data_IF_252229723215
#
_entry.id   IF_252229723215
#
_cell.length_a   1.000
_cell.length_b   1.000
_cell.length_c   1.000
_cell.angle_alpha   90.00
_cell.angle_beta   90.00
_cell.angle_gamma   90.00
#
_symmetry.space_group_name_H-M   'P 1'
#
loop_
_entity.id
_entity.type
_entity.pdbx_description
1 polymer ?
#
# COMPACT_ATOMS: atom_id res chain seq x y z
N UNK A 1 22.27 12.50 21.47
CA UNK A 1 21.94 11.72 20.37
C UNK A 1 19.91 11.76 20.02
N UNK A 2 19.70 12.27 19.53
CA UNK A 2 18.44 12.27 18.99
C UNK A 2 17.79 11.45 18.30
N UNK A 3 16.59 10.37 18.91
CA UNK A 3 16.28 9.42 17.93
C UNK A 3 14.92 9.62 17.67
N UNK A 4 15.03 9.90 16.57
CA UNK A 4 13.28 9.30 15.92
C UNK A 4 12.91 8.39 14.81
N UNK A 5 12.00 7.63 15.85
CA UNK A 5 10.92 6.35 15.34
C UNK A 5 10.36 7.02 14.41
N UNK A 6 9.48 6.47 12.98
CA UNK A 6 8.65 6.79 12.34
C UNK A 6 7.93 5.02 11.73
N UNK A 7 6.47 4.77 11.98
CA UNK A 7 5.83 3.83 11.55
C UNK A 7 5.03 3.91 10.02
N UNK A 8 5.09 2.89 9.19
CA UNK A 8 3.98 2.76 8.44
C UNK A 8 3.20 1.31 7.68
N UNK A 9 2.36 1.57 8.02
CA UNK A 9 1.53 0.21 7.99
C UNK A 9 1.19 -0.09 6.41
N UNK A 10 0.95 -1.71 5.95
CA UNK A 10 0.86 -2.28 5.17
C UNK A 10 -0.46 -1.43 4.88
N UNK A 11 -0.99 -1.38 3.30
CA UNK A 11 -2.44 -0.97 2.90
C UNK A 11 -3.11 -2.54 2.37
N UNK A 12 -4.37 -2.30 2.24
CA UNK A 12 -5.74 -2.93 1.21
C UNK A 12 -6.13 -1.90 0.63
N UNK A 13 -6.25 -2.13 -0.67
CA UNK A 13 -6.84 -1.64 -1.70
C UNK A 13 -8.45 -2.07 -1.70
N UNK A 14 -9.32 -1.19 -0.81
CA UNK A 14 -10.58 -2.22 -0.87
C UNK A 14 -11.38 -1.57 -1.86
N UNK A 15 -11.71 -0.70 -2.82
CA UNK A 15 -12.89 -0.65 -3.60
C UNK A 15 -12.09 0.41 -5.05
N UNK A 16 -12.40 0.16 -5.89
CA UNK A 16 -12.10 0.90 -6.80
C UNK A 16 -10.45 0.63 -8.13
N UNK A 17 -9.62 -0.06 -7.22
CA UNK A 17 -8.33 -0.05 -7.93
C UNK A 17 -8.40 -0.84 -9.16
N UNK A 18 -7.90 -0.53 -9.84
CA UNK A 18 -6.46 -0.21 -9.95
C UNK A 18 -6.79 1.04 -10.82
N UNK A 19 -7.96 1.82 -11.04
CA UNK A 19 -8.08 3.10 -11.43
C UNK A 19 -7.33 4.68 -10.95
N UNK A 20 -6.63 4.57 -9.88
CA UNK A 20 -5.72 5.28 -9.52
C UNK A 20 -4.60 5.49 -10.77
N UNK A 21 -4.47 5.23 -11.23
CA UNK A 21 -3.32 4.89 -12.51
C UNK A 21 -3.73 5.45 -13.55
N UNK A 22 -5.26 5.86 -13.92
CA UNK A 22 -5.86 6.05 -14.22
C UNK A 22 -7.10 7.56 -14.64
N UNK A 23 -6.42 8.09 -13.54
CA UNK A 23 -7.40 9.47 -13.20
C UNK A 23 -8.65 8.88 -12.99
N UNK A 24 -9.12 7.88 -11.59
CA UNK A 24 -10.14 7.26 -11.12
C UNK A 24 -10.45 7.54 -9.96
N UNK A 25 -10.73 6.60 -9.16
CA UNK A 25 -11.13 7.07 -7.89
C UNK A 25 -11.11 5.40 -7.16
N UNK A 26 -10.67 5.40 -5.72
CA UNK A 26 -10.41 4.40 -5.12
C UNK A 26 -10.86 4.60 -3.38
N UNK A 27 -10.79 3.53 -2.61
CA UNK A 27 -10.91 3.27 -1.60
C UNK A 27 -9.68 2.69 -0.99
N UNK A 28 -9.37 2.51 0.12
CA UNK A 28 -8.12 1.82 0.70
C UNK A 28 -7.61 2.25 2.13
N UNK A 29 -7.62 1.08 3.01
CA UNK A 29 -7.35 1.21 4.43
C UNK A 29 -5.90 0.49 4.04
N UNK A 30 -5.31 1.41 5.75
CA UNK A 30 -4.21 0.63 5.91
C UNK A 30 -4.16 -0.42 7.65
N UNK A 31 -3.60 -1.35 7.92
CA UNK A 31 -4.19 -1.75 9.31
C UNK A 31 -2.42 -2.36 9.68
N UNK A 32 -2.82 -2.88 10.90
CA UNK A 32 -1.51 -2.67 11.99
C UNK A 32 -0.71 -4.13 11.80
N UNK A 33 -1.54 -4.69 11.49
CA UNK A 33 -0.74 -6.31 11.43
C UNK A 33 0.66 -6.29 11.06
N UNK A 34 1.01 -5.49 9.90
CA UNK A 34 1.90 -4.90 9.24
C UNK A 34 2.43 -4.29 8.85
N UNK A 35 3.70 -3.70 9.16
CA UNK A 35 4.23 -2.49 9.53
C UNK A 35 5.74 -2.38 8.97
N UNK A 36 6.28 -1.36 8.79
CA UNK A 36 7.87 -0.77 8.12
C UNK A 36 7.96 0.02 9.60
N UNK A 37 9.11 -0.44 10.54
CA UNK A 37 9.47 0.63 11.62
C UNK A 37 10.59 1.10 11.55
N UNK A 38 10.78 2.48 10.80
CA UNK A 38 12.04 2.77 11.09
C UNK A 38 12.44 3.65 12.02
N UNK A 39 13.86 4.29 11.97
CA UNK A 39 14.88 4.52 12.67
C UNK A 39 15.86 5.74 12.45
N UNK A 40 16.08 7.04 12.56
CA UNK A 40 16.96 7.66 12.67
C UNK A 40 17.48 8.20 13.66
N UNK A 41 18.85 7.92 13.93
CA UNK A 41 19.75 8.38 14.78
C UNK A 41 20.48 9.52 14.57
N UNK A 42 20.89 10.20 15.63
CA UNK A 42 21.82 11.47 14.82
C UNK A 42 23.05 11.20 15.02
N UNK A 43 24.07 11.10 13.78
CA UNK A 43 25.31 11.00 13.52
C UNK A 43 26.29 11.59 13.11
N UNK A 44 27.27 11.32 13.04
CA UNK A 44 28.47 12.39 12.56
C UNK A 44 28.82 12.61 10.40
N UNK A 45 27.82 11.78 10.22
CA UNK A 45 27.94 11.30 9.03
C UNK A 45 26.49 10.57 8.45
N UNK A 46 25.56 10.82 7.22
CA UNK A 46 24.77 10.35 6.76
C UNK A 46 25.16 8.50 6.56
N UNK A 47 24.35 8.09 7.07
CA UNK A 47 24.69 6.36 6.79
C UNK A 47 23.21 5.87 6.65
N UNK A 48 23.49 4.61 5.78
CA UNK A 48 21.69 3.79 5.36
C UNK A 48 22.64 2.17 5.91
N UNK A 49 21.98 1.86 6.88
CA UNK A 49 22.18 0.25 7.12
C UNK A 49 21.08 -0.63 6.71
N UNK A 50 21.40 -1.97 6.01
CA UNK A 50 20.95 -2.70 5.14
C UNK A 50 19.91 -3.51 6.36
N UNK A 51 18.60 -3.83 6.17
CA UNK A 51 17.60 -4.30 6.77
C UNK A 51 17.68 -6.02 6.21
N UNK A 52 17.50 -6.54 7.18
CA UNK A 52 17.36 -7.67 6.89
C UNK A 52 16.69 -8.30 5.55
N UNK A 53 15.81 -7.72 4.75
CA UNK A 53 15.28 -7.95 3.59
C UNK A 53 16.61 -7.42 2.47
N UNK A 54 17.24 -6.62 2.86
CA UNK A 54 18.82 -6.32 1.91
C UNK A 54 19.94 -7.17 2.14
N UNK A 55 19.88 -8.40 2.83
CA UNK A 55 21.10 -9.53 2.84
C UNK A 55 21.10 -9.54 1.41
N UNK A 56 22.48 -9.95 0.99
CA UNK A 56 23.02 -10.19 -0.48
C UNK A 56 23.26 -11.67 0.31
N UNK A 57 23.52 -12.41 0.55
CA UNK A 57 24.20 -13.54 1.19
C UNK A 57 23.06 -14.72 0.24
N UNK A 58 23.99 -15.30 -0.85
CA UNK A 58 23.54 -16.23 -1.53
C UNK A 58 24.18 -17.82 -1.48
N UNK A 59 23.69 -18.74 -0.97
CA UNK A 59 24.44 -20.54 -0.74
C UNK A 59 24.64 -20.74 -2.20
N UNK A 60 24.43 -20.12 -2.91
CA UNK A 60 24.91 -20.64 -4.54
C UNK A 60 25.23 -19.84 -5.67
N UNK A 61 25.05 -19.76 -6.84
CA UNK A 61 25.13 -18.69 -8.17
C UNK A 61 23.18 -19.38 -8.18
N UNK A 62 23.31 -20.34 -8.35
CA UNK A 62 21.87 -20.68 -8.99
C UNK A 62 20.80 -19.90 -8.14
N UNK A 63 21.31 -19.95 -6.67
CA UNK A 63 19.71 -19.21 -5.82
C UNK A 63 20.04 -17.70 -5.59
N UNK A 64 20.99 -17.25 -6.11
CA UNK A 64 21.29 -15.97 -6.63
C UNK A 64 20.57 -15.31 -7.89
N UNK A 65 20.54 -16.56 -8.59
CA UNK A 65 19.79 -16.29 -10.26
C UNK A 65 18.55 -16.46 -9.96
N UNK A 66 18.17 -17.52 -9.35
CA UNK A 66 16.86 -17.85 -8.67
C UNK A 66 15.71 -16.46 -7.71
N UNK A 67 16.59 -16.24 -7.04
CA UNK A 67 16.22 -14.80 -5.69
C UNK A 67 16.08 -13.25 -7.06
N UNK A 68 16.78 -12.88 -7.53
CA UNK A 68 16.46 -12.27 -8.54
C UNK A 68 15.63 -12.15 -9.97
N UNK A 69 15.53 -13.73 -9.91
CA UNK A 69 13.80 -14.03 -11.16
C UNK A 69 12.76 -13.41 -10.13
N UNK A 70 12.66 -14.02 -9.27
CA UNK A 70 11.50 -14.06 -8.34
C UNK A 70 11.49 -12.45 -7.96
N UNK A 71 12.17 -11.98 -6.95
CA UNK A 71 12.40 -10.46 -6.48
C UNK A 71 13.19 -9.33 -7.26
N UNK A 72 13.52 -9.58 -8.53
CA UNK A 72 14.27 -8.70 -9.19
C UNK A 72 15.93 -8.05 -8.20
N UNK A 73 16.16 -7.02 -8.31
CA UNK A 73 17.13 -5.91 -8.29
C UNK A 73 16.39 -5.21 -6.89
N UNK A 74 15.82 -5.74 -6.15
CA UNK A 74 15.42 -5.03 -4.83
C UNK A 74 16.00 -4.67 -3.87
N UNK A 75 15.59 -3.91 -2.87
CA UNK A 75 16.15 -3.02 -1.50
C UNK A 75 15.70 -2.24 -1.04
N UNK A 76 15.38 -2.23 -0.12
CA UNK A 76 14.95 -0.80 1.13
C UNK A 76 15.85 0.09 0.96
N UNK A 77 17.55 0.03 1.28
CA UNK A 77 18.37 1.09 0.83
C UNK A 77 17.98 1.71 -0.10
N UNK A 78 17.70 1.69 -1.50
CA UNK A 78 17.10 2.23 -2.93
C UNK A 78 16.38 3.40 -2.36
N UNK A 79 15.37 2.88 -2.11
CA UNK A 79 14.05 3.92 -1.41
C UNK A 79 14.05 4.58 -0.50
N UNK A 80 15.11 4.30 0.64
CA UNK A 80 15.52 5.29 1.29
C UNK A 80 16.47 6.42 0.96
N UNK A 81 17.44 5.68 0.03
CA UNK A 81 18.06 6.97 -0.58
C UNK A 81 17.19 7.68 -1.93
N UNK A 82 16.80 7.37 -2.53
CA UNK A 82 15.32 7.80 -3.24
C UNK A 82 14.86 8.79 -2.28
N UNK A 83 14.18 8.65 -1.48
CA UNK A 83 13.10 9.36 -0.61
C UNK A 83 13.90 10.84 -0.01
N UNK A 84 14.86 10.19 0.69
CA UNK A 84 15.84 11.29 1.10
C UNK A 84 16.56 12.45 0.16
N UNK A 85 16.85 12.00 -0.87
CA UNK A 85 17.24 12.72 -2.29
C UNK A 85 16.47 14.10 -2.31
N UNK A 86 14.96 13.22 -2.77
CA UNK A 86 13.60 14.22 -3.52
C UNK A 86 13.53 15.28 -1.68
N UNK A 87 13.46 14.70 -0.67
CA UNK A 87 12.97 15.51 0.91
C UNK A 87 14.20 16.77 0.67
N UNK A 88 15.50 16.63 0.48
CA UNK A 88 16.72 17.22 0.21
C UNK A 88 16.34 18.23 -0.76
N UNK A 89 16.17 18.20 -1.92
CA UNK A 89 15.86 19.34 -3.58
C UNK A 89 14.62 19.69 -3.09
N UNK A 90 13.11 19.16 -2.27
CA UNK A 90 11.83 19.59 -2.07
C UNK A 90 12.26 20.49 -1.14
N UNK A 91 13.26 20.13 -0.08
CA UNK A 91 13.80 22.03 0.78
C UNK A 91 14.33 23.09 0.68
N UNK A 92 15.21 22.41 -0.62
CA UNK A 92 16.02 23.56 -1.29
C UNK A 92 15.29 24.42 -2.15
N UNK A 93 13.93 23.48 -3.29
CA UNK A 93 13.37 23.94 -4.30
C UNK A 93 11.86 24.86 -3.20
N UNK A 94 12.11 24.75 -2.03
CA UNK A 94 10.63 25.62 -1.22
C UNK A 94 11.85 26.59 -0.51
N UNK A 95 12.93 26.53 -0.46
CA UNK A 95 13.94 27.09 0.43
C UNK A 95 13.93 27.09 2.18
N UNK A 96 13.48 25.46 2.33
CA UNK A 96 13.47 25.33 3.88
C UNK A 96 14.77 25.63 4.60
N UNK A 97 14.83 26.09 5.36
CA UNK A 97 16.25 26.10 6.10
C UNK A 97 16.39 24.47 6.69
N UNK A 98 17.06 23.74 6.83
CA UNK A 98 16.57 22.57 7.82
C UNK A 98 18.14 22.88 8.47
N UNK A 99 18.34 21.78 9.75
CA UNK A 99 19.30 21.85 10.74
C UNK A 99 21.00 21.12 10.11
N UNK A 100 22.26 21.98 10.18
CA UNK A 100 23.02 21.15 9.27
C UNK A 100 23.45 19.88 10.62
N UNK A 101 22.93 18.81 10.73
CA UNK A 101 22.41 17.59 11.34
C UNK A 101 22.73 16.04 10.08
N UNK A 102 23.33 15.09 10.75
CA UNK A 102 23.41 14.12 9.86
C UNK A 102 22.66 12.73 10.53
N UNK A 103 22.62 11.64 9.91
CA UNK A 103 21.70 10.52 10.61
C UNK A 103 22.37 9.32 10.43
N UNK A 104 22.35 8.21 11.12
CA UNK A 104 22.08 6.82 10.41
C UNK A 104 20.16 6.27 10.73
N UNK A 105 20.18 5.60 9.31
CA UNK A 105 19.03 5.43 9.11
C UNK A 105 18.76 4.15 9.60
N UNK A 106 17.99 3.25 9.67
CA UNK A 106 17.69 1.80 10.46
C UNK A 106 16.39 1.52 9.73
N UNK A 107 15.82 0.51 9.22
CA UNK A 107 14.56 -0.05 9.26
C UNK A 107 14.63 -1.09 9.34
N UNK A 108 12.76 -1.80 9.92
CA UNK A 108 12.65 -3.38 9.87
C UNK A 108 11.38 -3.62 9.16
N UNK A 109 10.94 -4.79 8.41
CA UNK A 109 9.50 -4.75 8.00
C UNK A 109 9.27 -5.89 8.26
N UNK A 110 8.17 -6.48 8.40
CA UNK A 110 7.38 -7.80 8.58
C UNK A 110 5.90 -7.28 7.71
N UNK A 111 5.95 -6.71 6.34
CA UNK A 111 5.27 -6.99 5.61
C UNK A 111 5.31 -7.52 4.84
N UNK A 112 4.82 -9.19 4.17
CA UNK A 112 4.80 -10.13 3.28
C UNK A 112 5.69 -9.24 1.96
N UNK A 113 6.56 -9.79 1.61
CA UNK A 113 7.38 -9.68 0.28
C UNK A 113 6.34 -9.70 -0.77
N UNK A 114 6.16 -9.12 -1.97
CA UNK A 114 5.53 -9.19 -3.20
C UNK A 114 4.03 -9.92 -3.27
N UNK A 115 3.54 -9.82 -2.41
CA UNK A 115 1.93 -9.86 -2.02
C UNK A 115 0.91 -9.26 -2.52
N UNK A 116 1.12 -7.83 -3.18
CA UNK A 116 0.28 -6.83 -3.17
C UNK A 116 -0.08 -5.64 -1.67
N UNK A 117 0.58 -6.05 -0.84
CA UNK A 117 0.49 -5.30 0.68
C UNK A 117 1.29 -3.90 0.36
N UNK A 118 2.07 -3.61 -0.42
CA UNK A 118 2.66 -2.14 -0.54
C UNK A 118 3.66 -2.14 0.72
N UNK A 119 4.63 -2.78 0.58
CA UNK A 119 5.89 -2.82 1.26
C UNK A 119 6.73 -1.89 1.18
N UNK A 120 7.01 -1.14 -0.53
CA UNK A 120 7.68 -0.94 -0.55
C UNK A 120 7.41 0.65 -0.75
N UNK A 121 6.51 1.36 -0.69
CA UNK A 121 5.80 2.57 -0.57
C UNK A 121 5.66 2.74 0.82
N UNK A 122 5.41 1.30 2.06
CA UNK A 122 5.49 1.44 3.34
C UNK A 122 6.99 2.24 4.14
N UNK A 123 8.18 1.41 3.15
CA UNK A 123 9.71 2.27 3.61
C UNK A 123 9.98 3.26 3.27
N UNK A 124 9.27 3.76 1.87
CA UNK A 124 9.01 5.18 1.01
C UNK A 124 8.21 6.17 2.47
N UNK A 125 7.14 5.83 3.05
CA UNK A 125 6.16 6.59 3.69
C UNK A 125 6.59 6.49 4.98
N UNK A 126 7.22 5.71 5.81
CA UNK A 126 7.96 5.49 6.81
C UNK A 126 9.50 6.40 6.65
N UNK A 127 10.20 6.30 5.83
CA UNK A 127 11.52 7.44 6.05
C UNK A 127 10.85 8.71 5.56
N UNK A 128 10.12 9.13 4.53
CA UNK A 128 9.74 10.59 4.57
C UNK A 128 8.88 11.06 5.78
N UNK A 129 8.24 10.62 6.80
CA UNK A 129 7.64 11.12 8.41
C UNK A 129 8.99 10.91 8.87
N UNK A 130 9.72 10.26 9.16
CA UNK A 130 10.93 10.43 9.68
C UNK A 130 12.10 11.60 9.33
N UNK A 131 12.52 11.68 8.14
CA UNK A 131 13.13 12.90 7.67
C UNK A 131 12.59 14.40 8.17
N UNK A 132 10.49 14.20 8.04
CA UNK A 132 9.81 15.35 8.08
C UNK A 132 10.13 15.77 9.85
N UNK A 133 10.15 14.60 10.88
CA UNK A 133 10.21 14.58 11.94
C UNK A 133 11.85 15.19 12.35
N UNK A 134 12.51 14.40 12.00
CA UNK A 134 14.06 14.77 12.36
C UNK A 134 14.77 16.09 11.96
N UNK A 135 14.31 16.61 10.86
CA UNK A 135 14.76 18.02 10.40
C UNK A 135 13.67 19.08 10.96
N UNK A 136 12.80 18.54 11.80
CA UNK A 136 11.44 19.29 12.20
C UNK A 136 10.96 20.32 10.68
N UNK A 137 10.78 19.47 9.71
CA UNK A 137 9.83 20.10 8.09
C UNK A 137 8.31 19.70 8.31
N UNK A 138 7.95 20.37 8.10
CA UNK A 138 6.41 20.12 7.32
C UNK A 138 5.95 20.41 6.35
N UNK A 139 5.46 19.25 5.67
CA UNK A 139 5.23 18.56 4.31
C UNK A 139 3.38 18.20 4.05
N UNK A 140 3.11 19.50 3.35
CA UNK A 140 1.51 19.63 3.15
C UNK A 140 1.24 18.01 2.79
N UNK A 141 0.17 17.33 3.68
CA UNK A 141 -0.32 16.24 3.87
C UNK A 141 -0.30 15.24 2.75
N UNK A 142 -1.32 16.56 1.42
CA UNK A 142 -1.66 15.95 0.45
C UNK A 142 -0.50 15.85 -0.67
N UNK A 143 0.53 16.69 -0.47
CA UNK A 143 2.01 16.62 -1.23
C UNK A 143 3.30 15.56 -0.95
N UNK A 144 3.20 15.09 0.29
CA UNK A 144 3.81 14.09 0.73
C UNK A 144 3.66 12.79 -0.08
N UNK A 145 2.32 12.27 -0.30
CA UNK A 145 2.04 10.88 -1.40
C UNK A 145 3.00 11.24 -2.25
N UNK A 146 2.90 12.57 -3.03
CA UNK A 146 3.88 12.46 -4.52
C UNK A 146 5.22 12.07 -3.94
N UNK A 147 5.78 13.06 -3.21
CA UNK A 147 7.68 12.80 -3.45
C UNK A 147 7.17 11.52 -3.08
N UNK A 148 7.00 10.39 -1.82
CA UNK A 148 6.57 8.66 -2.38
C UNK A 148 6.91 8.06 -3.64
N UNK A 149 5.82 8.74 -4.03
CA UNK A 149 5.58 8.48 -5.67
C UNK A 149 6.66 8.53 -6.48
N UNK A 150 7.38 9.82 -6.61
CA UNK A 150 8.33 9.94 -6.81
C UNK A 150 9.62 9.49 -7.40
N UNK A 151 10.18 8.87 -5.97
CA UNK A 151 11.44 8.25 -5.32
C UNK A 151 10.90 6.82 -5.75
N UNK A 152 9.45 6.11 -6.12
CA UNK A 152 9.87 5.02 -6.67
C UNK A 152 9.74 5.07 -8.29
N UNK A 153 8.87 5.52 -8.61
CA UNK A 153 8.51 5.43 -10.11
C UNK A 153 9.43 6.44 -11.20
N UNK A 154 10.11 7.59 -10.52
CA UNK A 154 10.73 8.29 -11.14
C UNK A 154 12.18 8.23 -11.01
N UNK A 155 12.74 8.13 -9.41
CA UNK A 155 14.17 7.70 -9.24
C UNK A 155 14.22 6.49 -9.72
N UNK A 156 13.77 5.17 -9.04
CA UNK A 156 13.70 3.85 -8.93
C UNK A 156 13.46 3.21 -10.20
N UNK A 157 12.37 3.66 -11.16
CA UNK A 157 11.76 3.04 -12.27
C UNK A 157 10.73 1.70 -12.34
N UNK A 158 10.55 2.19 -10.97
CA UNK A 158 9.18 1.10 -10.29
C UNK A 158 7.78 1.46 -10.85
N UNK A 159 7.30 1.08 -11.80
CA UNK A 159 5.76 1.15 -11.96
C UNK A 159 4.81 1.07 -10.91
N UNK A 160 4.15 2.05 -10.33
CA UNK A 160 3.26 1.99 -9.77
C UNK A 160 2.59 3.19 -9.58
N UNK A 161 1.39 3.42 -8.57
CA UNK A 161 -0.10 3.93 -8.42
C UNK A 161 0.12 4.98 -7.17
N UNK A 162 -0.71 6.04 -7.12
CA UNK A 162 -0.75 7.01 -5.81
C UNK A 162 -1.47 6.62 -4.88
N UNK A 163 -2.03 5.47 -5.06
CA UNK A 163 -3.21 5.13 -3.65
C UNK A 163 -2.48 4.72 -2.65
N UNK A 164 -1.62 3.87 -2.99
CA UNK A 164 -0.60 3.27 -1.55
C UNK A 164 -0.21 4.25 -0.71
N UNK A 165 0.50 5.23 -1.39
CA UNK A 165 1.40 6.24 -0.81
C UNK A 165 0.26 7.36 0.04
N UNK A 166 -1.09 7.41 -0.71
CA UNK A 166 -1.72 7.91 0.18
C UNK A 166 -2.22 7.71 1.24
N UNK A 167 -2.82 6.16 0.91
CA UNK A 167 -3.65 5.85 2.33
C UNK A 167 -2.15 5.32 3.44
N UNK A 168 -0.91 5.35 3.25
CA UNK A 168 -0.46 5.04 4.12
C UNK A 168 0.21 6.66 4.63
N UNK A 169 0.35 7.64 4.26
CA UNK A 169 0.45 9.15 4.94
C UNK A 169 -0.77 9.33 5.47
N UNK A 170 -1.85 9.29 5.22
CA UNK A 170 -3.08 9.33 6.08
C UNK A 170 -3.41 8.82 7.23
N UNK A 171 -3.16 7.03 7.14
CA UNK A 171 -3.94 5.63 7.65
C UNK A 171 -5.63 6.46 7.70
N UNK A 172 -5.87 5.03 8.10
CA UNK A 172 -7.58 4.34 8.41
C UNK A 172 -8.30 4.08 6.96
N UNK A 173 -8.95 4.65 6.72
CA UNK A 173 -9.90 4.49 5.71
C UNK A 173 -10.11 5.66 4.57
N UNK A 174 -9.21 5.91 3.36
CA UNK A 174 -9.39 6.52 3.06
C UNK A 174 -10.09 6.78 1.57
N UNK A 175 -10.73 7.58 0.99
CA UNK A 175 -11.59 7.57 -0.28
C UNK A 175 -10.23 8.89 -1.12
N UNK A 176 -10.23 8.76 -2.16
CA UNK A 176 -9.19 8.93 -3.41
C UNK A 176 -9.67 9.31 -4.52
N UNK A 177 -9.72 11.09 -4.67
CA UNK A 177 -10.40 10.80 -6.32
C UNK A 177 -8.96 11.79 -6.94
N UNK A 178 -8.52 11.07 -7.55
CA UNK A 178 -7.55 11.21 -8.55
C UNK A 178 -7.85 11.95 -10.07
N UNK A 179 -8.79 12.48 -10.06
CA UNK A 179 -9.37 13.12 -11.77
C UNK A 179 -8.40 13.92 -12.17
N UNK A 180 -8.44 14.11 -13.63
CA UNK A 180 -7.17 14.54 -14.32
C UNK A 180 -7.00 16.22 -14.23
N UNK A 181 -8.23 17.06 -14.25
CA UNK A 181 -8.23 18.31 -14.10
C UNK A 181 -7.66 18.54 -13.03
N UNK A 182 -8.09 18.07 -11.39
CA UNK A 182 -7.67 18.32 -9.97
C UNK A 182 -6.43 18.19 -10.05
N UNK A 183 -5.58 16.70 -10.85
CA UNK A 183 -4.13 16.88 -10.24
C UNK A 183 -3.58 17.76 -11.53
N UNK A 184 -4.11 18.07 -12.01
CA UNK A 184 -3.62 19.23 -13.46
C UNK A 184 -3.31 20.80 -12.32
N UNK A 185 -4.42 21.05 -11.56
CA UNK A 185 -4.82 22.25 -11.04
C UNK A 185 -4.14 22.24 -9.65
N UNK A 186 -4.25 21.36 -8.97
CA UNK A 186 -3.64 21.22 -7.74
C UNK A 186 -1.86 20.44 -7.10
N UNK A 187 -1.60 19.63 -8.57
CA UNK A 187 -0.67 18.58 -8.10
C UNK A 187 -0.80 17.17 -7.59
N UNK A 188 -1.93 17.52 -6.90
CA UNK A 188 -2.26 16.22 -6.17
C UNK A 188 -3.74 16.21 -6.52
N UNK A 189 -4.45 14.70 -5.98
CA UNK A 189 -5.67 14.45 -5.70
C UNK A 189 -6.58 15.00 -4.43
N UNK A 190 -7.67 14.66 -4.66
CA UNK A 190 -8.54 15.03 -3.48
C UNK A 190 -8.86 13.73 -2.90
N UNK A 191 -8.20 13.69 -1.09
CA UNK A 191 -8.66 12.86 -0.29
C UNK A 191 -8.95 13.27 1.31
N UNK A 192 -9.72 12.10 1.28
CA UNK A 192 -11.27 12.38 2.05
C UNK A 192 -10.82 11.22 3.19
N UNK A 193 -10.33 11.23 4.34
CA UNK A 193 -10.44 9.75 5.48
C UNK A 193 -11.59 9.95 6.01
N UNK A 194 -11.97 8.50 5.49
CA UNK A 194 -13.36 7.86 6.38
C UNK A 194 -13.52 7.41 7.39
N UNK A 195 -12.63 6.85 8.06
CA UNK A 195 -12.04 6.47 9.28
C UNK A 195 -10.59 6.58 9.88
N UNK A 196 -10.30 7.13 11.12
CA UNK A 196 -11.39 7.64 11.83
C UNK A 196 -11.46 9.10 11.52
N UNK A 197 -12.68 9.23 12.12
CA UNK A 197 -13.62 10.65 11.69
C UNK A 197 -14.19 11.04 13.00
N UNK A 198 -13.88 12.11 13.17
CA UNK A 198 -13.90 12.95 14.39
C UNK A 198 -15.35 12.85 15.47
N UNK A 199 -16.35 12.54 14.17
CA UNK A 199 -17.86 12.26 14.54
C UNK A 199 -18.61 11.00 14.80
N UNK A 200 -17.48 9.75 14.26
CA UNK A 200 -17.48 8.56 15.09
C UNK A 200 -18.94 7.78 14.52
N UNK A 201 -19.24 7.42 12.80
CA UNK A 201 -20.04 6.78 12.45
C UNK A 201 -19.77 5.69 11.67
N UNK A 202 -18.41 5.58 11.44
CA UNK A 202 -18.14 3.96 11.28
C UNK A 202 -17.25 3.22 11.68
N UNK A 203 -17.66 2.63 12.27
CA UNK A 203 -16.48 1.50 12.82
C UNK A 203 -16.15 0.37 12.13
N UNK A 204 -15.07 0.35 11.63
CA UNK A 204 -14.40 -0.86 10.88
C UNK A 204 -14.31 -2.47 11.31
N UNK A 205 -14.36 -2.31 12.70
CA UNK A 205 -14.71 -3.82 13.48
C UNK A 205 -15.95 -4.19 12.99
N UNK A 206 -16.87 -3.25 12.86
CA UNK A 206 -18.35 -4.23 12.29
C UNK A 206 -18.56 -4.48 11.08
N UNK A 207 -17.53 -4.09 10.07
CA UNK A 207 -17.69 -4.02 8.52
C UNK A 207 -17.01 -5.77 8.15
N UNK A 208 -16.74 -6.59 9.18
CA UNK A 208 -15.94 -7.77 9.22
C UNK A 208 -15.17 -8.03 7.96
N UNK A 209 -14.15 -7.10 7.81
CA UNK A 209 -13.11 -7.15 7.15
C UNK A 209 -12.08 -8.55 7.27
N UNK A 210 -11.76 -9.08 5.86
CA UNK A 210 -10.94 -9.86 6.32
C UNK A 210 -9.50 -9.49 4.88
N UNK A 211 -8.36 -10.01 5.18
CA UNK A 211 -7.17 -10.59 4.09
C UNK A 211 -7.02 -11.75 4.23
N UNK A 212 -6.60 -12.26 2.82
CA UNK A 212 -5.76 -13.36 2.60
C UNK A 212 -4.61 -13.19 1.83
N UNK A 213 -3.52 -13.79 1.98
CA UNK A 213 -2.41 -13.69 1.33
C UNK A 213 -1.69 -15.54 1.30
N UNK A 214 -1.17 -15.58 -0.39
CA UNK A 214 -0.26 -16.58 -0.44
C UNK A 214 0.95 -16.06 -0.06
N UNK A 215 1.76 -16.36 1.27
CA UNK A 215 3.08 -16.36 1.73
C UNK A 215 4.06 -16.99 0.77
N UNK A 216 3.73 -18.19 0.11
CA UNK A 216 5.07 -18.33 -0.96
C UNK A 216 4.52 -18.14 -2.56
N UNK A 217 3.82 -17.31 -2.85
CA UNK A 217 4.00 -16.54 -3.92
C UNK A 217 3.74 -15.01 -3.95
N UNK A 218 5.55 -14.99 -4.94
CA UNK A 218 5.70 -13.63 -5.45
C UNK A 218 5.19 -13.27 -6.82
N UNK A 219 4.44 -12.50 -6.76
CA UNK A 219 3.85 -12.08 -8.56
C UNK A 219 4.14 -10.93 -8.76
N UNK A 220 5.01 -10.64 -9.74
CA UNK A 220 5.33 -9.73 -10.80
C UNK A 220 4.14 -9.13 -11.61
N UNK A 221 3.98 -7.73 -10.24
CA UNK A 221 2.56 -6.86 -10.79
C UNK A 221 2.85 -5.83 -12.37
N UNK A 222 3.97 -6.07 -12.91
CA UNK A 222 4.62 -5.21 -14.18
C UNK A 222 3.68 -5.84 -15.08
N UNK A 223 3.78 -7.01 -15.68
CA UNK A 223 3.49 -7.50 -17.07
C UNK A 223 2.35 -7.23 -17.46
N UNK A 224 0.92 -7.47 -16.89
CA UNK A 224 -0.25 -7.27 -16.85
C UNK A 224 -0.73 -5.19 -16.40
N UNK A 225 -0.33 -4.47 -16.24
CA UNK A 225 -0.59 -3.64 -15.96
C UNK A 225 -0.14 -2.94 -17.23
N UNK A 226 1.38 -2.87 -17.75
CA UNK A 226 1.99 -2.42 -18.61
C UNK A 226 1.05 -2.83 -20.09
N UNK A 227 0.08 -3.58 -20.31
CA UNK A 227 -0.70 -3.73 -21.22
C UNK A 227 -2.08 -3.35 -21.32
N UNK A 228 -2.90 -2.71 -20.48
CA UNK A 228 -3.94 -1.93 -19.79
C UNK A 228 -3.32 -0.93 -20.37
N UNK A 229 -2.30 -0.01 -19.70
CA UNK A 229 -1.92 0.89 -19.46
C UNK A 229 -1.53 1.73 -21.32
N UNK A 230 -0.93 0.59 -21.89
CA UNK A 230 -1.12 0.69 -23.33
C UNK A 230 -2.27 0.94 -23.92
N UNK A 231 -3.07 0.25 -23.87
CA UNK A 231 -4.70 0.10 -23.97
C UNK A 231 -5.25 1.84 -23.76
N UNK A 232 -5.01 2.04 -22.74
CA UNK A 232 -5.43 3.28 -22.13
C UNK A 232 -4.88 4.30 -22.81
N UNK A 233 -4.00 4.57 -22.82
CA UNK A 233 -3.00 5.27 -23.72
C UNK A 233 -3.75 5.79 -25.12
N UNK A 234 -3.55 4.43 -25.58
CA UNK A 234 -4.09 4.17 -26.84
C UNK A 234 -5.91 4.74 -27.34
N UNK A 235 -6.34 5.20 -26.16
CA UNK A 235 -7.87 5.40 -25.69
C UNK A 235 -8.62 4.23 -26.08
N UNK A 236 -8.64 2.69 -26.26
CA UNK A 236 -9.53 1.78 -26.10
C UNK A 236 -10.78 2.31 -25.39
N UNK A 237 -11.45 2.05 -25.72
CA UNK A 237 -12.92 2.66 -25.19
C UNK A 237 -13.31 1.55 -24.20
N UNK A 238 -13.12 0.02 -24.86
CA UNK A 238 -13.58 -1.06 -23.25
C UNK A 238 -12.95 -0.57 -21.73
N UNK A 239 -11.56 -0.26 -22.09
CA UNK A 239 -10.79 0.24 -21.19
C UNK A 239 -10.99 1.44 -20.19
N UNK A 240 -11.77 2.56 -21.07
CA UNK A 240 -11.86 3.92 -20.81
C UNK A 240 -12.61 3.49 -19.75
N UNK A 241 -14.33 2.85 -20.20
CA UNK A 241 -14.92 2.75 -19.85
C UNK A 241 -15.05 2.00 -18.41
N UNK A 242 -14.08 0.63 -18.61
CA UNK A 242 -14.18 -0.41 -17.42
C UNK A 242 -12.91 0.47 -16.01
N UNK A 243 -12.51 1.73 -16.61
CA UNK A 243 -11.74 2.52 -15.68
C UNK A 243 -12.75 3.56 -15.00
N UNK A 244 -13.73 3.78 -15.60
CA UNK A 244 -15.00 4.88 -15.08
C UNK A 244 -15.47 4.17 -14.47
N UNK A 245 -15.91 2.80 -14.56
CA UNK A 245 -16.85 2.13 -13.76
C UNK A 245 -16.23 1.75 -12.50
N UNK A 246 -15.11 1.19 -12.68
CA UNK A 246 -13.92 1.50 -11.18
C UNK A 246 -13.60 2.84 -10.37
N UNK A 247 -14.16 3.58 -10.97
CA UNK A 247 -14.25 5.02 -10.31
C UNK A 247 -15.48 5.25 -9.86
N UNK A 248 -16.61 4.76 -10.26
CA UNK A 248 -17.92 4.52 -9.81
C UNK A 248 -18.17 3.45 -8.55
N UNK A 249 -17.56 2.36 -8.64
CA UNK A 249 -17.74 1.31 -7.47
C UNK A 249 -17.21 2.07 -6.63
N UNK A 250 -15.62 2.74 -6.65
CA UNK A 250 -15.37 3.37 -5.52
C UNK A 250 -16.20 4.74 -4.81
N UNK A 251 -16.96 5.36 -5.52
CA UNK A 251 -18.13 6.40 -5.15
C UNK A 251 -19.27 6.06 -3.94
N UNK A 252 -19.62 4.90 -4.86
CA UNK A 252 -20.58 4.22 -4.17
C UNK A 252 -20.22 3.44 -3.04
N UNK A 253 -19.10 2.92 -2.92
CA UNK A 253 -18.58 2.04 -1.81
C UNK A 253 -17.67 3.04 -0.80
N UNK A 254 -17.82 4.56 -1.22
CA UNK A 254 -17.69 5.36 0.01
C UNK A 254 -19.24 5.88 0.64
N UNK A 255 -20.08 5.91 0.07
CA UNK A 255 -21.33 6.15 0.26
C UNK A 255 -21.72 4.47 0.79
N UNK A 256 -21.66 3.74 0.64
CA UNK A 256 -22.11 2.45 1.30
C UNK A 256 -21.00 2.22 3.09
N UNK A 257 -19.91 2.90 2.59
CA UNK A 257 -18.95 2.75 3.77
C UNK A 257 -19.58 3.85 4.75
N UNK A 258 -20.21 4.70 4.20
CA UNK A 258 -20.94 6.00 5.21
C UNK A 258 -22.36 5.69 5.76
N UNK A 259 -22.85 4.73 4.95
CA UNK A 259 -24.02 4.29 5.61
C UNK A 259 -23.88 3.00 6.37
N UNK A 260 -23.15 2.29 6.53
CA UNK A 260 -23.09 1.41 7.12
C UNK A 260 -23.43 0.11 6.43
N UNK A 261 -24.05 0.02 4.63
CA UNK A 261 -24.47 -0.54 4.01
C UNK A 261 -23.72 -1.46 3.67
N UNK A 262 -23.23 -3.06 4.32
CA UNK A 262 -22.39 -4.00 4.42
C UNK A 262 -23.10 -4.97 3.13
N UNK A 263 -24.16 -4.81 2.33
CA UNK A 263 -24.56 -5.78 0.99
C UNK A 263 -24.48 -4.85 0.32
N UNK A 264 -24.61 -3.83 -0.03
CA UNK A 264 -24.25 -2.93 -0.91
C UNK A 264 -22.43 -3.39 -1.05
N UNK A 265 -21.53 -3.15 0.26
CA UNK A 265 -20.32 -2.94 -0.05
C UNK A 265 -19.81 -4.80 -0.29
N UNK A 266 -20.45 -5.96 -0.05
CA UNK A 266 -20.45 -6.85 -0.56
C UNK A 266 -20.61 -7.47 -2.21
N UNK A 267 -21.71 -6.66 -2.51
CA UNK A 267 -22.02 -6.45 -4.07
C UNK A 267 -20.69 -5.90 -4.58
N UNK A 268 -20.35 -4.50 -4.41
CA UNK A 268 -19.35 -3.26 -5.02
C UNK A 268 -17.63 -4.45 -4.61
N UNK A 269 -17.43 -5.20 -3.65
CA UNK A 269 -16.21 -5.62 -4.00
C UNK A 269 -16.11 -6.88 -4.77
N UNK A 270 -17.65 -7.31 -5.22
CA UNK A 270 -17.38 -8.85 -5.92
C UNK A 270 -17.28 -8.14 -7.23
N UNK A 271 -17.84 -6.65 -7.34
CA UNK A 271 -18.33 -6.44 -9.02
C UNK A 271 -16.78 -5.62 -9.21
N UNK A 272 -16.11 -5.33 -8.82
CA UNK A 272 -14.35 -4.85 -8.47
C UNK A 272 -13.87 -5.96 -9.11
N UNK A 273 -13.58 -7.12 -7.78
CA UNK A 273 -13.13 -8.14 -9.15
C UNK A 273 -13.47 -8.64 -10.72
N UNK A 274 -14.65 -8.94 -10.69
CA UNK A 274 -15.69 -9.54 -11.74
C UNK A 274 -14.95 -8.58 -13.15
N UNK A 275 -14.93 -7.01 -12.51
CA UNK A 275 -14.54 -5.97 -13.64
C UNK A 275 -12.71 -5.98 -14.44
N UNK A 276 -12.41 -6.85 -12.99
CA UNK A 276 -10.87 -6.65 -13.25
C UNK A 276 -10.58 -8.06 -14.09
N UNK A 277 -11.06 -9.06 -13.67
CA UNK A 277 -10.88 -10.40 -14.43
C UNK A 277 -11.51 -10.43 -16.15
N UNK A 278 -12.29 -9.61 -15.96
CA UNK A 278 -12.69 -9.24 -17.61
C UNK A 278 -11.27 -8.61 -18.73
N UNK A 279 -10.77 -7.65 -18.10
CA UNK A 279 -9.98 -6.67 -18.34
C UNK A 279 -8.39 -7.08 -18.34
N UNK A 280 -8.07 -7.37 -17.26
CA UNK A 280 -7.10 -8.00 -16.96
C UNK A 280 -6.74 -9.61 -16.86
N UNK A 281 -5.51 -10.32 -17.59
CA UNK A 281 -4.81 -11.63 -17.67
C UNK A 281 -4.98 -12.16 -16.15
N UNK A 282 -5.46 -12.02 -15.65
CA UNK A 282 -5.73 -12.74 -13.86
C UNK A 282 -5.28 -14.33 -13.67
N UNK A 283 -4.19 -14.54 -13.22
CA UNK A 283 -3.07 -16.01 -13.28
C UNK A 283 -4.19 -16.91 -12.60
N UNK A 284 -4.72 -17.90 -12.74
CA UNK A 284 -5.40 -19.09 -12.21
C UNK A 284 -5.55 -19.21 -10.66
N UNK A 285 -4.20 -18.85 -10.37
CA UNK A 285 -4.19 -19.14 -8.78
C UNK A 285 -4.68 -17.97 -8.30
N UNK A 286 -4.50 -17.10 -8.29
CA UNK A 286 -5.40 -15.47 -7.76
C UNK A 286 -6.80 -15.71 -7.77
N UNK A 287 -7.23 -16.07 -9.77
CA UNK A 287 -8.58 -16.24 -9.61
C UNK A 287 -9.26 -17.37 -8.86
N UNK A 288 -8.58 -18.70 -8.37
CA UNK A 288 -8.66 -19.56 -7.69
C UNK A 288 -8.96 -19.10 -5.65
N UNK A 289 -7.58 -18.44 -5.69
CA UNK A 289 -8.02 -17.27 -4.07
C UNK A 289 -9.39 -16.65 -4.16
N UNK A 290 -9.52 -16.07 -4.95
CA UNK A 290 -11.09 -15.20 -4.68
C UNK A 290 -12.34 -16.07 -4.88
N UNK A 291 -12.29 -17.55 -5.97
CA UNK A 291 -13.35 -17.91 -5.93
C UNK A 291 -12.94 -19.00 -4.60
N UNK A 292 -12.35 -19.36 -4.03
CA UNK A 292 -12.53 -20.23 -2.81
C UNK A 292 -13.10 -19.31 -1.59
N UNK A 293 -12.31 -18.06 -1.80
CA UNK A 293 -13.48 -16.86 -0.30
C UNK A 293 -14.60 -17.03 -1.29
N UNK A 294 -15.05 -16.93 -2.30
CA UNK A 294 -16.54 -16.70 -2.95
C UNK A 294 -17.39 -17.87 -2.46
N UNK A 295 -16.85 -19.35 -2.13
CA UNK A 295 -17.43 -20.33 -1.92
C UNK A 295 -17.61 -20.84 -0.57
N UNK A 296 -17.03 -19.59 0.33
CA UNK A 296 -17.20 -19.84 1.47
C UNK A 296 -18.67 -18.39 1.78
N UNK A 297 -18.63 -18.03 0.96
CA UNK A 297 -19.76 -17.18 1.10
C UNK A 297 -19.60 -15.35 1.26
N UNK A 298 -17.94 -15.47 1.23
CA UNK A 298 -17.16 -13.89 1.34
C UNK A 298 -17.33 -13.14 0.14
N UNK A 299 -17.46 -12.32 0.10
CA UNK A 299 -16.93 -11.37 -1.22
C UNK A 299 -15.26 -11.24 -1.08
N UNK A 300 -14.95 -10.94 -2.51
CA UNK A 300 -13.31 -11.44 -2.90
C UNK A 300 -13.50 -10.41 -3.87
N UNK A 301 -12.21 -9.35 -3.53
CA UNK A 301 -11.03 -8.53 -5.04
C UNK A 301 -9.56 -8.59 -4.53
N UNK A 302 -8.66 -8.58 -5.14
CA UNK A 302 -7.28 -8.19 -4.49
C UNK A 302 -6.96 -7.13 -4.01
N UNK A 303 -6.17 -7.04 -3.03
CA UNK A 303 -5.78 -6.35 -2.41
C UNK A 303 -4.89 -5.28 -3.14
N UNK A 304 -4.32 -5.83 -4.21
CA UNK A 304 -3.05 -4.87 -5.17
C UNK A 304 -3.14 -5.52 -6.11
N UNK A 305 -2.23 -5.53 -6.59
CA UNK A 305 -1.81 -6.76 -7.58
C UNK A 305 -2.01 -7.81 -8.28
N UNK A 306 -2.11 -8.35 -6.93
CA UNK A 306 -2.36 -9.93 -6.61
C UNK A 306 -1.72 -10.54 -5.56
N UNK A 307 -1.38 -11.86 -5.29
CA UNK A 307 -0.89 -12.41 -4.00
C UNK A 307 -1.86 -12.27 -2.91
N UNK A 308 -2.58 -11.37 -2.54
CA UNK A 308 -3.33 -11.11 -1.54
C UNK A 308 -5.16 -10.44 -2.06
N UNK A 309 -5.92 -11.23 -1.47
CA UNK A 309 -6.86 -10.91 -1.39
C UNK A 309 -7.88 -9.82 -0.52
N UNK A 310 -8.85 -9.01 -0.40
CA UNK A 310 -9.98 -8.59 0.86
C UNK A 310 -11.20 -8.58 0.71
N UNK A 311 -11.74 -8.62 1.34
CA UNK A 311 -13.28 -8.81 1.33
C UNK A 311 -13.58 -8.48 2.86
N UNK A 312 -15.09 -8.99 2.71
CA UNK A 312 -16.22 -8.72 4.05
C UNK A 312 -16.58 -10.45 4.03
N UNK A 313 -16.81 -10.97 5.47
CA UNK A 313 -17.42 -11.71 6.24
C UNK A 313 -18.53 -12.11 6.88
N UNK A 314 -19.75 -11.94 7.25
CA UNK A 314 -20.52 -11.63 7.99
C UNK A 314 -20.55 -11.92 9.52
N UNK A 315 -20.03 -13.41 9.94
CA UNK A 315 -19.34 -13.39 10.95
C UNK A 315 -18.43 -14.28 11.23
N UNK A 316 -18.51 -15.13 12.38
CA UNK A 316 -17.11 -15.77 13.00
C UNK A 316 -17.14 -17.18 12.58
N UNK A 317 -18.55 -18.09 11.92
CA UNK A 317 -18.62 -18.80 11.14
C UNK A 317 -18.10 -18.58 10.46
N UNK A 318 -18.59 -18.01 9.34
CA UNK A 318 -18.02 -17.80 7.92
C UNK A 318 -16.29 -17.32 8.14
N UNK A 319 -15.81 -17.20 8.62
CA UNK A 319 -15.00 -16.12 9.10
C UNK A 319 -14.14 -17.79 9.28
N UNK A 320 -14.13 -18.43 9.89
CA UNK A 320 -13.82 -20.00 9.84
C UNK A 320 -13.59 -20.88 9.22
N UNK A 321 -14.76 -20.87 8.08
CA UNK A 321 -14.61 -21.66 7.28
C UNK A 321 -13.94 -20.92 6.19
N UNK A 322 -14.10 -19.70 5.92
CA UNK A 322 -12.86 -18.82 4.66
C UNK A 322 -11.22 -19.01 4.77
N UNK A 323 -10.73 -19.41 6.31
CA UNK A 323 -9.97 -19.67 6.68
C UNK A 323 -9.43 -21.24 6.92
N UNK A 324 -10.18 -22.05 7.19
CA UNK A 324 -10.47 -23.43 6.58
C UNK A 324 -10.03 -23.90 4.88
N UNK A 325 -11.22 -23.43 4.22
CA UNK A 325 -10.80 -23.23 2.62
C UNK A 325 -9.78 -22.74 2.01
N UNK A 326 -9.15 -21.13 2.08
CA UNK A 326 -8.21 -20.89 2.02
C UNK A 326 -6.80 -21.29 2.53
N UNK A 327 -6.57 -21.76 3.71
CA UNK A 327 -5.66 -22.13 4.41
C UNK A 327 -5.54 -23.56 3.50
N UNK A 328 -6.06 -24.60 2.82
CA UNK A 328 -6.22 -26.02 1.93
C UNK A 328 -5.42 -25.64 0.12
N UNK A 329 -5.50 -24.28 0.16
CA UNK A 329 -4.57 -23.80 -1.02
C UNK A 329 -3.32 -23.01 -0.42
N UNK A 330 -3.04 -22.98 0.80
CA UNK A 330 -1.42 -22.35 1.22
C UNK A 330 -1.65 -21.15 1.74
N UNK A 331 -3.14 -20.26 1.68
CA UNK A 331 -3.09 -18.88 2.04
C UNK A 331 -3.61 -18.99 3.50
N UNK A 332 -2.59 -17.74 3.94
CA UNK A 332 -2.72 -17.36 5.65
C UNK A 332 -4.29 -16.18 5.77
N UNK A 333 -5.05 -16.00 6.41
CA UNK A 333 -6.15 -15.77 6.52
C UNK A 333 -6.22 -14.41 7.89
N UNK A 334 -6.68 -13.27 7.95
CA UNK A 334 -6.39 -12.90 9.14
C UNK A 334 -7.43 -11.69 9.01
N UNK A 335 -7.56 -10.93 10.42
CA UNK A 335 -9.39 -10.26 10.68
C UNK A 335 -8.09 -8.22 10.79
N UNK A 336 -7.84 -7.44 9.93
CA UNK A 336 -7.14 -6.81 9.71
C UNK A 336 -7.92 -5.73 11.42
N UNK A 337 -7.10 -5.42 11.49
CA UNK A 337 -7.24 -4.29 12.79
C UNK A 337 -6.95 -3.09 11.54
N UNK A 338 -7.69 -1.74 11.03
CA UNK A 338 -7.51 -0.55 10.46
C UNK A 338 -6.53 0.29 11.48
N UNK A 339 -5.56 0.46 10.80
CA UNK A 339 -4.88 1.58 11.52
C UNK A 339 -5.32 3.34 11.95
N UNK A 340 -4.89 3.48 12.86
CA UNK A 340 -5.39 5.32 12.93
C UNK A 340 -3.39 5.58 13.19
N UNK A 341 -3.76 7.51 13.62
CA UNK A 341 -2.63 8.18 13.54
C UNK A 341 -2.37 7.27 14.85
N UNK A 342 -3.01 7.33 16.41
CA UNK A 342 -2.78 6.88 17.31
C UNK A 342 -1.52 5.93 17.42
N UNK A 343 -1.90 4.62 16.37
CA UNK A 343 -1.15 3.01 15.99
C UNK A 343 -0.07 3.63 15.73
N UNK A 344 0.50 4.78 14.91
CA UNK A 344 1.85 5.55 14.25
C UNK A 344 2.51 5.93 15.55
N UNK A 345 2.29 6.38 16.70
CA UNK A 345 2.85 6.68 17.80
C UNK A 345 3.15 5.72 18.94
N UNK A 346 2.22 4.58 18.50
CA UNK A 346 2.64 3.74 19.56
C UNK A 346 4.12 3.21 19.46
N UNK A 347 4.49 3.01 20.70
CA UNK A 347 5.88 3.19 21.17
C UNK A 347 6.20 1.71 20.31
N UNK A 348 7.36 1.78 19.22
CA UNK A 348 8.23 1.37 18.63
C UNK A 348 9.30 0.96 19.51
N UNK A 349 9.21 -0.42 19.36
CA UNK A 349 9.96 -0.97 20.78
C UNK A 349 11.52 -1.34 20.38
N UNK A 350 12.34 -0.71 21.33
CA UNK A 350 13.65 -0.67 21.29
C UNK A 350 14.35 -1.21 21.17
N UNK A 351 14.20 -2.60 21.55
CA UNK A 351 14.63 -3.92 21.13
C UNK A 351 14.87 -4.07 19.39
N UNK A 352 16.21 -5.00 19.71
CA UNK A 352 16.38 -5.71 18.31
C UNK A 352 16.88 -4.24 17.52
N UNK A 353 17.55 -3.64 17.50
CA UNK A 353 17.79 -2.28 16.65
C UNK A 353 19.66 -2.63 16.69
N UNK A 354 20.24 -2.39 15.65
CA UNK A 354 22.02 -2.82 15.74
C UNK A 354 22.46 -1.31 16.54
N UNK A 355 23.02 -1.80 17.68
CA UNK A 355 23.80 -1.03 17.93
C UNK A 355 24.76 -0.09 16.99
N UNK A 356 24.40 1.01 17.06
CA UNK A 356 25.38 2.08 16.28
C UNK A 356 26.57 2.42 16.58
#
# INVERSE_FOLDING_TARGET
>A
MDVINARSFARAGFLGNPSDGYFGKTVSFTFTDFFVDLRLTESSRLRFIPGEVDDATFASPAELVRDLRLYGYYGGIRMLKAVSKLFFEYCEEHSIKIPDRNFTAEYKINIPRLVGLSGSSAICSAMLKALMKFYGVSIPQEVSPTLCLEAERDELGIACGLQDRVVQMYNGIVYMDFKKSLVEETGHGRYERLYPLAAGSLDPTTLGLYIAYDPARAEESGKAHKKVKRLFEQKNNDILSAMTEFADIAERGRSALLAGDKVALNSLVNANFDLRDKIFNVSEENRRMVMTARSAGASAKFAGSGGAIVGLCEDGEMFEALKAKLGEIGCRVLRPKVATEADETAEIASTGWRNS
#
